data_IF_078260529497
#
_entry.id   IF_078260529497
#
_cell.length_a   1.000
_cell.length_b   1.000
_cell.length_c   1.000
_cell.angle_alpha   90.00
_cell.angle_beta   90.00
_cell.angle_gamma   90.00
#
_symmetry.space_group_name_H-M   'P 1'
#
loop_
_entity.id
_entity.type
_entity.pdbx_description
1 polymer ?
#
# COMPACT_ATOMS: atom_id res chain seq x y z
N UNK A 1 10.34 -0.50 -5.02
CA UNK A 1 9.42 -1.55 -5.02
C UNK A 1 9.32 -2.38 -3.10
N UNK A 2 8.12 -2.34 -2.63
CA UNK A 2 8.46 -2.62 -1.41
C UNK A 2 9.51 -4.17 -1.56
N UNK A 3 10.06 -4.41 -0.72
CA UNK A 3 10.99 -5.41 -0.97
C UNK A 3 10.32 -7.45 0.00
N UNK A 4 9.20 -6.85 0.76
CA UNK A 4 8.20 -8.19 1.47
C UNK A 4 6.96 -7.51 1.44
N UNK A 5 6.14 -8.50 0.87
CA UNK A 5 4.50 -8.31 0.38
C UNK A 5 3.62 -7.75 1.98
N UNK A 6 3.96 -8.44 2.66
CA UNK A 6 2.98 -8.89 3.89
C UNK A 6 3.21 -9.83 5.19
N UNK A 7 3.02 -9.54 6.20
CA UNK A 7 3.36 -10.32 7.01
C UNK A 7 1.95 -11.72 7.21
N UNK A 8 2.45 -12.74 6.56
CA UNK A 8 1.60 -14.53 6.94
C UNK A 8 1.99 -15.67 8.04
N UNK A 9 0.37 -15.70 7.86
CA UNK A 9 0.65 -16.69 9.09
C UNK A 9 0.95 -18.19 8.50
N UNK A 10 1.87 -18.86 9.18
CA UNK A 10 2.64 -20.03 8.77
C UNK A 10 1.38 -21.39 9.22
N UNK A 11 0.82 -21.86 8.21
CA UNK A 11 -0.22 -23.08 8.36
C UNK A 11 0.53 -24.27 8.52
N UNK A 12 1.66 -24.94 7.88
CA UNK A 12 2.85 -26.13 8.40
C UNK A 12 4.44 -25.63 7.93
N UNK A 13 4.39 -26.28 8.65
CA UNK A 13 6.14 -26.49 8.51
C UNK A 13 6.68 -27.97 8.09
N UNK A 14 7.74 -27.98 7.27
CA UNK A 14 8.48 -28.95 6.79
C UNK A 14 9.96 -28.53 7.25
N UNK A 15 10.22 -28.88 8.33
CA UNK A 15 12.03 -28.85 8.47
C UNK A 15 12.93 -29.43 7.80
N UNK A 16 12.31 -30.81 7.24
CA UNK A 16 13.17 -31.63 6.36
C UNK A 16 13.79 -31.30 5.24
N UNK A 17 12.36 -30.27 5.05
CA UNK A 17 12.78 -29.89 3.40
C UNK A 17 13.00 -28.02 3.59
N UNK A 18 13.19 -27.29 4.52
CA UNK A 18 13.24 -26.45 4.88
C UNK A 18 12.13 -25.56 4.42
N UNK A 19 11.10 -26.18 4.11
CA UNK A 19 9.76 -25.97 3.40
C UNK A 19 8.66 -25.34 4.22
N UNK A 20 7.93 -24.21 4.62
CA UNK A 20 6.72 -23.83 4.93
C UNK A 20 5.40 -23.63 4.00
N UNK A 21 4.69 -23.47 4.83
CA UNK A 21 3.12 -23.08 3.93
C UNK A 21 2.76 -22.28 4.66
N UNK A 22 2.23 -21.08 3.25
CA UNK A 22 2.14 -19.63 3.98
C UNK A 22 0.42 -20.02 3.81
N UNK A 23 -0.74 -19.23 4.99
CA UNK A 23 -1.64 -18.50 4.86
C UNK A 23 -1.83 -17.51 3.81
N UNK A 24 -2.78 -17.54 2.62
CA UNK A 24 -2.59 -16.76 1.60
C UNK A 24 -3.92 -16.45 1.43
N UNK A 25 -5.05 -15.45 2.13
CA UNK A 25 -5.65 -15.03 1.59
C UNK A 25 -5.93 -14.26 1.24
N UNK A 26 -5.31 -13.11 0.62
CA UNK A 26 -5.26 -12.33 -0.08
C UNK A 26 -5.04 -12.64 -1.76
N UNK A 27 -4.09 -13.79 -1.94
CA UNK A 27 -3.67 -14.71 -2.98
C UNK A 27 -4.20 -16.28 -3.35
N UNK A 28 -5.41 -16.47 -3.10
CA UNK A 28 -5.78 -18.32 -3.33
C UNK A 28 -4.92 -18.99 -4.60
N UNK A 29 -4.67 -18.51 -5.57
CA UNK A 29 -4.21 -18.89 -6.72
C UNK A 29 -2.96 -18.65 -6.79
N UNK A 30 -2.19 -18.37 -5.59
CA UNK A 30 -0.56 -18.59 -5.53
C UNK A 30 -0.35 -20.02 -5.08
N UNK A 31 0.86 -21.03 -4.80
CA UNK A 31 1.16 -21.83 -4.46
C UNK A 31 1.74 -21.68 -3.03
N UNK A 32 1.46 -22.26 -1.94
CA UNK A 32 1.22 -21.57 -0.35
C UNK A 32 3.04 -21.95 -0.06
N UNK A 33 3.46 -22.58 -0.64
CA UNK A 33 4.42 -23.46 0.14
C UNK A 33 6.07 -22.51 -0.60
N UNK A 34 6.58 -22.59 0.46
CA UNK A 34 7.68 -21.40 0.89
C UNK A 34 9.18 -22.33 0.87
N UNK A 35 10.46 -22.01 0.57
CA UNK A 35 11.52 -22.20 1.12
C UNK A 35 11.53 -21.26 1.71
N UNK A 36 12.13 -21.52 3.46
CA UNK A 36 13.09 -20.56 4.33
C UNK A 36 13.55 -19.10 4.12
N UNK A 37 14.44 -19.72 2.69
CA UNK A 37 15.66 -18.55 2.51
C UNK A 37 14.58 -17.05 1.58
N UNK A 38 13.17 -17.47 1.58
CA UNK A 38 12.45 -16.21 0.77
C UNK A 38 11.53 -15.62 2.00
N UNK A 39 11.91 -16.57 2.41
CA UNK A 39 10.72 -16.00 4.37
C UNK A 39 11.58 -15.52 5.33
N UNK A 40 11.18 -14.30 5.75
CA UNK A 40 11.51 -13.27 6.52
C UNK A 40 10.60 -13.08 7.87
N UNK A 41 11.14 -13.34 9.27
CA UNK A 41 10.54 -13.17 10.56
C UNK A 41 9.69 -11.51 10.45
N UNK A 42 8.27 -11.45 10.32
CA UNK A 42 7.71 -10.77 10.79
C UNK A 42 8.42 -9.96 12.57
N UNK A 43 8.74 -8.88 12.88
CA UNK A 43 9.04 -8.16 13.78
C UNK A 43 7.89 -7.32 14.19
N UNK A 44 7.05 -7.57 14.63
CA UNK A 44 6.26 -5.68 14.84
C UNK A 44 7.22 -4.74 15.34
N UNK A 45 6.60 -3.66 15.25
CA UNK A 45 7.49 -2.63 15.43
C UNK A 45 7.09 -2.06 17.19
N UNK A 46 8.10 -1.58 17.75
CA UNK A 46 7.76 -1.30 19.39
C UNK A 46 7.57 0.20 19.31
N UNK A 47 6.83 0.49 19.35
CA UNK A 47 6.07 2.12 19.57
C UNK A 47 6.90 3.03 20.68
N UNK A 48 7.23 2.29 21.32
CA UNK A 48 7.91 3.18 22.54
C UNK A 48 9.63 3.12 21.79
N UNK A 49 9.94 2.73 21.58
CA UNK A 49 11.68 2.79 21.21
C UNK A 49 11.34 3.41 19.72
N UNK A 50 10.38 3.41 18.99
CA UNK A 50 10.34 4.02 17.51
C UNK A 50 9.33 4.44 17.09
N UNK A 51 8.83 5.52 17.42
CA UNK A 51 7.52 6.22 17.59
C UNK A 51 7.38 6.33 15.97
N UNK A 52 8.92 6.66 15.35
CA UNK A 52 9.01 7.06 14.45
C UNK A 52 8.83 6.45 12.85
N UNK A 53 8.65 5.30 13.67
CA UNK A 53 7.91 4.37 12.31
C UNK A 53 6.85 3.64 12.28
N UNK A 54 5.89 4.27 13.46
CA UNK A 54 4.90 3.80 13.37
C UNK A 54 4.00 5.31 13.08
N UNK A 55 3.17 5.68 11.61
CA UNK A 55 2.51 6.45 11.26
C UNK A 55 0.94 6.65 11.88
N UNK A 56 0.58 7.60 12.72
CA UNK A 56 -0.96 7.56 13.06
C UNK A 56 -1.75 7.17 11.61
N UNK A 57 -2.29 6.44 11.31
CA UNK A 57 -3.21 5.88 10.56
C UNK A 57 -4.52 6.86 11.16
N UNK A 58 -5.15 7.57 10.55
CA UNK A 58 -6.26 8.27 10.72
C UNK A 58 -7.48 7.17 10.14
N UNK A 59 -8.77 7.35 11.17
CA UNK A 59 -9.37 6.86 10.84
C UNK A 59 -10.14 7.00 9.56
N UNK A 60 -10.91 6.02 8.91
CA UNK A 60 -11.18 6.16 7.46
C UNK A 60 -12.52 6.84 7.48
N UNK A 61 -13.37 8.11 6.94
CA UNK A 61 -14.23 8.70 7.02
C UNK A 61 -15.37 7.48 5.97
N UNK A 62 -16.30 7.76 6.65
CA UNK A 62 -17.69 6.77 6.24
C UNK A 62 -18.35 8.13 5.44
N UNK A 63 -18.07 7.50 3.89
CA UNK A 63 -19.75 8.62 3.40
C UNK A 63 -20.71 7.96 3.41
N UNK A 64 -21.63 8.68 3.36
CA UNK A 64 -23.17 8.39 3.20
C UNK A 64 -23.92 7.18 2.51
N UNK A 65 -22.70 6.83 1.22
CA UNK A 65 -22.96 5.64 0.85
C UNK A 65 -21.90 4.43 1.19
N UNK A 66 -21.85 4.27 2.43
CA UNK A 66 -20.74 3.39 3.46
C UNK A 66 -19.50 2.97 3.16
N UNK A 67 -18.70 3.61 2.06
CA UNK A 67 -17.61 3.75 1.48
C UNK A 67 -16.62 4.28 2.39
N UNK A 68 -15.48 3.81 2.64
CA UNK A 68 -14.27 4.19 3.43
C UNK A 68 -13.64 5.08 2.77
N UNK A 69 -13.82 6.43 2.86
CA UNK A 69 -12.40 7.49 2.09
C UNK A 69 -11.79 7.51 2.93
N UNK A 70 -10.49 7.52 2.64
CA UNK A 70 -9.34 8.29 3.35
C UNK A 70 -8.91 9.36 2.47
N UNK A 71 -8.54 10.51 3.67
CA UNK A 71 -8.00 12.38 3.27
C UNK A 71 -6.97 11.37 2.35
N UNK A 72 -6.80 12.45 1.09
CA UNK A 72 -5.35 12.42 0.37
C UNK A 72 -4.57 13.84 0.83
N UNK A 73 -3.51 13.56 1.51
CA UNK A 73 -2.46 14.45 1.28
C UNK A 73 -1.86 15.44 0.06
N UNK A 74 -1.25 14.38 -0.85
CA UNK A 74 -0.72 14.92 -1.95
C UNK A 74 -0.61 14.02 -2.95
N UNK A 75 -0.73 14.61 -4.26
CA UNK A 75 -0.21 13.17 -5.32
C UNK A 75 0.88 13.78 -5.97
N UNK A 76 1.91 12.60 -5.82
CA UNK A 76 3.10 12.61 -6.07
C UNK A 76 3.54 12.48 -7.60
N UNK A 77 2.94 11.38 -8.62
CA UNK A 77 3.61 11.33 -9.63
C UNK A 77 2.69 10.55 -10.83
N UNK A 78 2.78 11.13 -12.24
CA UNK A 78 2.32 9.92 -13.01
C UNK A 78 3.09 9.21 -13.71
N UNK A 79 3.08 8.17 -14.10
CA UNK A 79 4.00 6.92 -15.13
C UNK A 79 4.18 7.50 -16.21
N UNK A 80 5.48 7.68 -16.27
CA UNK A 80 5.86 8.09 -17.62
C UNK A 80 5.61 6.82 -19.01
N UNK A 81 5.25 6.05 -18.96
CA UNK A 81 4.96 4.87 -19.99
C UNK A 81 3.20 4.41 -20.37
N UNK A 82 2.29 5.22 -19.26
CA UNK A 82 0.58 4.21 -19.40
C UNK A 82 -0.03 5.34 -20.47
N UNK A 83 -0.99 4.90 -21.21
CA UNK A 83 -1.73 5.57 -21.97
C UNK A 83 -2.93 6.18 -21.23
N UNK A 84 -3.05 5.88 -19.88
CA UNK A 84 -4.31 6.55 -18.64
C UNK A 84 -3.34 7.00 -17.88
N UNK A 85 -4.31 8.21 -17.69
CA UNK A 85 -3.76 9.07 -16.27
C UNK A 85 -4.33 8.30 -14.75
N UNK A 86 -2.87 7.40 -14.45
CA UNK A 86 -2.99 7.15 -12.86
C UNK A 86 -2.29 8.18 -12.26
N UNK A 87 -2.51 8.42 -11.07
CA UNK A 87 -1.71 8.75 -10.44
C UNK A 87 -0.98 8.57 -8.91
N UNK A 88 -0.20 8.85 -8.56
CA UNK A 88 0.86 7.94 -7.29
C UNK A 88 -0.05 8.92 -5.60
N UNK A 89 -1.29 8.79 -4.79
CA UNK A 89 -1.51 9.14 -3.85
C UNK A 89 -1.03 8.90 -2.98
N UNK A 90 -0.69 9.87 -1.88
CA UNK A 90 -0.04 9.94 -0.76
C UNK A 90 -1.55 10.32 0.09
N UNK A 91 -1.88 9.29 1.25
CA UNK A 91 -2.47 9.62 2.21
C UNK A 91 -2.24 10.18 3.28
N UNK A 92 -3.05 11.74 3.80
CA UNK A 92 -2.79 11.84 5.04
C UNK A 92 -2.15 10.87 6.65
N UNK A 93 -1.24 11.02 6.95
CA UNK A 93 -0.37 10.58 7.95
C UNK A 93 -0.62 9.10 8.10
N UNK A 94 -0.05 8.92 6.60
CA UNK A 94 0.59 7.47 6.10
C UNK A 94 1.82 7.85 5.36
N UNK A 95 3.28 6.89 5.83
CA UNK A 95 3.71 6.66 5.11
C UNK A 95 3.79 6.43 3.63
N UNK A 96 5.05 6.83 3.19
CA UNK A 96 5.57 6.20 1.99
C UNK A 96 5.42 4.94 1.19
N UNK A 97 4.77 3.94 2.03
CA UNK A 97 5.05 2.49 1.77
C UNK A 97 3.85 2.10 1.62
N UNK A 98 2.59 3.14 1.65
CA UNK A 98 1.24 3.02 1.25
C UNK A 98 0.88 3.82 0.64
N UNK A 99 1.59 4.31 -0.62
CA UNK A 99 1.24 5.31 -1.23
C UNK A 99 0.56 4.33 -2.45
N UNK A 100 -0.61 4.57 -2.78
CA UNK A 100 -1.46 3.63 -3.63
C UNK A 100 -1.53 4.33 -5.43
N UNK A 101 -1.26 3.87 -5.95
CA UNK A 101 -1.70 4.08 -7.66
C UNK A 101 -3.57 4.07 -7.62
N UNK A 102 -3.79 5.42 -7.90
CA UNK A 102 -5.38 5.69 -8.37
C UNK A 102 -6.03 6.01 -9.70
N UNK A 103 -7.05 5.71 -10.04
CA UNK A 103 -7.44 6.47 -11.74
C UNK A 103 -7.54 7.64 -11.25
N UNK A 104 -7.46 9.00 -12.54
CA UNK A 104 -8.62 10.01 -12.56
C UNK A 104 -9.24 9.33 -12.54
N UNK A 105 -10.25 9.24 -12.89
CA UNK A 105 -11.91 9.07 -12.63
C UNK A 105 -12.17 9.13 -11.20
N UNK A 106 -11.58 8.28 -10.35
CA UNK A 106 -11.86 8.46 -8.71
C UNK A 106 -11.47 9.60 -8.36
N UNK A 107 -10.52 10.22 -8.96
CA UNK A 107 -9.97 11.55 -8.34
C UNK A 107 -10.47 12.81 -8.85
N UNK A 108 -11.44 12.57 -9.92
CA UNK A 108 -12.28 13.84 -10.51
C UNK A 108 -12.50 15.01 -9.89
N UNK A 109 -13.16 14.42 -8.59
CA UNK A 109 -14.14 15.23 -7.60
C UNK A 109 -13.16 15.41 -6.55
N UNK A 110 -11.73 15.24 -6.56
CA UNK A 110 -10.85 15.85 -5.45
C UNK A 110 -10.31 16.70 -5.43
N UNK A 111 -10.26 18.04 -4.63
CA UNK A 111 -9.49 19.68 -4.71
C UNK A 111 -7.78 19.30 -4.79
N UNK A 112 -7.44 18.02 -4.44
CA UNK A 112 -5.89 17.91 -4.47
C UNK A 112 -5.38 17.14 -5.68
N UNK A 113 -6.49 16.96 -6.85
CA UNK A 113 -5.98 16.88 -8.33
C UNK A 113 -6.09 17.89 -8.36
N UNK A 114 -6.93 19.11 -8.81
CA UNK A 114 -6.95 20.66 -9.12
C UNK A 114 -5.57 21.05 -8.66
N UNK A 115 -5.02 20.91 -7.20
CA UNK A 115 -3.57 21.64 -6.97
C UNK A 115 -2.67 20.73 -7.52
N UNK A 116 -2.96 19.49 -7.67
CA UNK A 116 -1.49 19.25 -8.28
C UNK A 116 -1.63 19.28 -9.72
N UNK A 117 -2.79 19.57 -10.62
CA UNK A 117 -2.47 19.81 -12.05
C UNK A 117 -2.28 21.27 -12.17
N UNK A 118 -2.90 22.02 -11.55
CA UNK A 118 -1.96 23.79 -11.35
C UNK A 118 -0.29 23.59 -11.04
N UNK A 119 0.15 22.71 -10.30
CA UNK A 119 1.30 22.63 -10.03
C UNK A 119 1.72 22.38 -11.32
N UNK A 120 1.52 21.55 -11.69
CA UNK A 120 2.27 20.28 -12.64
C UNK A 120 1.92 20.68 -14.09
N UNK A 121 0.53 21.50 -14.37
CA UNK A 121 -0.01 21.54 -15.65
C UNK A 121 0.59 22.90 -16.46
N UNK A 122 2.05 22.40 -16.68
CA UNK A 122 2.56 23.25 -18.11
C UNK A 122 3.77 22.61 -18.87
N UNK A 123 3.51 21.24 -19.50
CA UNK A 123 4.77 20.76 -20.06
C UNK A 123 4.18 19.69 -21.06
N UNK A 124 3.03 20.18 -22.35
CA UNK A 124 2.65 19.33 -23.36
C UNK A 124 3.69 20.35 -24.25
#
# INVERSE_FOLDING_TARGET
>A
MPRHDRPYTIAAAHPKKSEYTLSLPNNPKTFPGFHASLLKRFIPNNAELFPSREFSQPPPILTEEGMEENMIEKIQKIPWCFLWKQYLVRWVGYGKDQDQWMSGKELEKNEALDIWERENGTKI
#
